data_IF_849850170562
#
_entry.id   IF_849850170562
#
_cell.length_a   1.000
_cell.length_b   1.000
_cell.length_c   1.000
_cell.angle_alpha   90.00
_cell.angle_beta   90.00
_cell.angle_gamma   90.00
#
_symmetry.space_group_name_H-M   'P 1'
#
loop_
_entity.id
_entity.type
_entity.pdbx_description
1 polymer ?
#
# COMPACT_ATOMS: atom_id res chain seq x y z
N UNK A 1 -41.34 -28.45 -7.62
CA UNK A 1 -40.22 -28.85 -8.25
C UNK A 1 -39.31 -27.74 -8.93
N UNK A 2 -40.31 -26.90 -9.41
CA UNK A 2 -39.66 -25.78 -10.27
C UNK A 2 -39.10 -24.49 -9.79
N UNK A 3 -39.93 -24.29 -8.63
CA UNK A 3 -39.50 -23.20 -7.77
C UNK A 3 -38.20 -23.49 -6.50
N UNK A 4 -38.03 -24.42 -6.44
CA UNK A 4 -37.29 -25.41 -5.74
C UNK A 4 -35.94 -25.43 -6.36
N UNK A 5 -35.80 -25.57 -8.02
CA UNK A 5 -34.83 -25.39 -8.66
C UNK A 5 -34.06 -23.96 -9.04
N UNK A 6 -35.15 -22.91 -9.25
CA UNK A 6 -35.03 -21.52 -9.00
C UNK A 6 -34.17 -21.29 -8.41
N UNK A 7 -34.43 -21.31 -6.49
CA UNK A 7 -34.42 -21.05 -5.46
C UNK A 7 -32.90 -21.92 -5.48
N UNK A 8 -32.39 -22.72 -5.52
CA UNK A 8 -31.20 -23.64 -5.99
C UNK A 8 -30.18 -22.92 -6.89
N UNK A 9 -30.74 -22.71 -7.99
CA UNK A 9 -30.04 -21.74 -9.06
C UNK A 9 -29.41 -20.91 -8.58
N UNK A 10 -30.56 -19.67 -7.84
CA UNK A 10 -30.06 -18.46 -7.75
C UNK A 10 -29.33 -18.35 -6.38
N UNK A 11 -29.56 -19.44 -5.56
CA UNK A 11 -28.62 -19.39 -3.97
C UNK A 11 -27.02 -20.04 -4.67
N UNK A 12 -27.00 -20.99 -5.65
CA UNK A 12 -25.60 -20.98 -6.20
C UNK A 12 -24.89 -19.82 -7.28
N UNK A 13 -26.06 -19.39 -7.74
CA UNK A 13 -25.22 -18.09 -8.65
C UNK A 13 -24.73 -16.88 -7.95
N UNK A 14 -25.74 -16.99 -6.29
CA UNK A 14 -24.74 -16.11 -5.39
C UNK A 14 -23.37 -16.64 -4.54
N UNK A 15 -23.06 -18.06 -4.64
CA UNK A 15 -21.88 -18.65 -4.35
C UNK A 15 -20.64 -18.63 -5.00
N UNK A 16 -21.53 -17.44 -6.08
CA UNK A 16 -19.97 -17.88 -7.12
C UNK A 16 -19.24 -16.06 -7.11
N UNK A 17 -19.56 -15.41 -6.07
CA UNK A 17 -18.92 -13.83 -6.11
C UNK A 17 -18.04 -14.74 -5.76
N UNK A 18 -16.91 -15.12 -6.86
CA UNK A 18 -15.53 -14.88 -6.64
C UNK A 18 -14.79 -13.88 -5.17
N UNK A 19 -14.82 -14.25 -4.47
CA UNK A 19 -14.15 -13.87 -3.46
C UNK A 19 -12.44 -12.76 -3.87
N UNK A 20 -12.77 -12.06 -5.06
CA UNK A 20 -11.44 -11.57 -5.30
C UNK A 20 -10.52 -11.18 -3.78
N UNK A 21 -9.59 -11.89 -3.53
CA UNK A 21 -8.96 -11.51 -2.58
C UNK A 21 -8.61 -10.14 -1.79
N UNK A 22 -8.60 -9.57 -1.13
CA UNK A 22 -8.33 -8.40 -0.86
C UNK A 22 -6.43 -8.77 -0.38
N UNK A 23 -5.76 -8.08 -1.32
CA UNK A 23 -3.95 -8.84 -1.24
C UNK A 23 -3.40 -7.57 -0.98
N UNK A 24 -1.97 -7.51 -0.52
CA UNK A 24 -1.02 -6.84 0.12
C UNK A 24 0.25 -7.10 0.12
N UNK A 25 0.73 -6.19 -0.46
CA UNK A 25 2.58 -6.90 0.35
C UNK A 25 3.18 -5.51 1.52
N UNK A 26 3.49 -5.94 2.02
CA UNK A 26 3.77 -5.35 3.42
C UNK A 26 4.61 -5.18 3.80
N UNK A 27 5.74 -4.39 4.28
CA UNK A 27 6.77 -4.38 5.16
C UNK A 27 7.32 -3.29 6.81
N UNK A 28 7.31 -4.28 7.34
CA UNK A 28 8.31 -2.74 8.38
C UNK A 28 9.83 -2.77 8.69
N UNK A 29 9.99 -1.68 9.26
CA UNK A 29 11.36 -1.36 8.90
C UNK A 29 11.88 -1.04 9.97
N UNK A 30 12.81 -1.57 10.79
CA UNK A 30 13.69 -0.81 11.90
C UNK A 30 14.33 0.11 11.72
N UNK A 31 14.54 1.54 11.97
CA UNK A 31 15.52 2.73 11.80
C UNK A 31 16.76 1.84 11.53
N UNK A 32 17.49 1.09 12.24
CA UNK A 32 19.07 0.28 12.29
C UNK A 32 19.10 -0.09 10.68
N UNK A 33 18.05 -0.43 10.07
CA UNK A 33 17.96 -0.60 8.87
C UNK A 33 17.76 0.39 7.11
N UNK A 34 17.44 1.62 7.58
CA UNK A 34 16.98 2.59 7.09
C UNK A 34 17.95 3.58 6.66
N UNK A 35 18.44 4.24 5.95
CA UNK A 35 19.98 5.03 5.95
C UNK A 35 20.01 6.58 6.90
N UNK A 36 18.73 7.00 7.47
CA UNK A 36 18.41 8.15 7.95
C UNK A 36 18.58 7.87 9.90
N UNK A 37 18.19 6.55 9.60
CA UNK A 37 17.69 5.98 11.33
C UNK A 37 16.43 6.16 11.49
N UNK A 38 15.88 6.32 11.23
CA UNK A 38 14.08 6.41 10.86
C UNK A 38 13.37 5.26 10.17
N UNK A 39 12.64 4.33 11.90
CA UNK A 39 11.73 3.40 11.28
C UNK A 39 10.52 3.68 10.03
N UNK A 40 10.31 3.00 9.59
CA UNK A 40 9.08 2.77 8.03
C UNK A 40 8.37 1.82 7.99
N UNK A 41 7.46 1.84 7.82
CA UNK A 41 6.07 1.16 7.29
C UNK A 41 5.68 0.88 5.97
N UNK A 42 5.69 -0.04 5.17
CA UNK A 42 5.70 0.05 3.65
C UNK A 42 4.46 -0.99 3.17
N UNK A 43 3.55 -0.28 2.41
CA UNK A 43 2.21 -1.34 1.66
C UNK A 43 1.92 -1.14 0.55
N UNK A 44 1.90 -1.98 -0.10
CA UNK A 44 1.28 -2.24 -1.92
C UNK A 44 -0.41 -2.42 -1.29
N UNK A 45 -0.71 -1.81 -1.43
CA UNK A 45 -2.56 -1.84 -0.86
C UNK A 45 -3.33 -2.39 -2.08
N UNK A 46 -3.57 -3.87 -2.81
CA UNK A 46 -4.65 -4.39 -3.45
C UNK A 46 -6.15 -4.28 -2.86
N UNK A 47 -7.01 -4.09 -3.56
CA UNK A 47 -8.65 -3.51 -3.54
C UNK A 47 -9.40 -3.83 -4.46
N UNK A 48 -11.19 -4.23 -4.06
CA UNK A 48 -11.41 -4.11 -5.50
C UNK A 48 -11.96 -2.50 -4.65
N UNK A 49 -11.74 -1.75 -3.69
CA UNK A 49 -11.89 -0.64 -3.59
C UNK A 49 -10.85 0.39 -4.04
N UNK A 50 -10.82 0.28 -5.59
CA UNK A 50 -9.77 0.62 -6.33
C UNK A 50 -9.75 2.82 -5.90
N UNK A 51 -10.83 3.32 -5.80
CA UNK A 51 -10.78 4.70 -5.84
C UNK A 51 -10.61 4.90 -4.15
N UNK A 52 -9.26 5.49 -3.94
CA UNK A 52 -8.93 6.09 -3.05
C UNK A 52 -8.11 7.96 -2.68
N UNK A 53 -8.50 8.05 -1.82
CA UNK A 53 -8.12 9.99 -1.45
C UNK A 53 -7.08 9.51 -0.21
N UNK A 54 -6.65 10.52 0.51
CA UNK A 54 -5.90 10.99 1.55
C UNK A 54 -7.01 12.57 2.48
N UNK A 55 -7.02 11.93 3.29
CA UNK A 55 -7.98 12.69 4.29
C UNK A 55 -7.19 13.05 5.93
N UNK A 56 -7.49 14.33 6.12
CA UNK A 56 -6.97 14.88 7.34
C UNK A 56 -8.23 14.68 8.49
N UNK A 57 -7.56 14.29 9.60
CA UNK A 57 -8.84 14.24 10.83
C UNK A 57 -8.17 14.70 12.10
N UNK A 58 -9.32 15.01 13.23
CA UNK A 58 -8.89 15.83 14.58
C UNK A 58 -8.93 15.06 14.90
N UNK A 59 -8.33 14.74 16.22
CA UNK A 59 -8.46 14.14 17.23
C UNK A 59 -8.21 14.78 18.79
N UNK A 60 -8.36 14.04 19.99
CA UNK A 60 -7.67 14.49 21.32
C UNK A 60 -6.30 14.41 21.75
N UNK A 61 -5.48 13.83 20.45
CA UNK A 61 -4.08 14.01 20.50
C UNK A 61 -3.51 14.38 19.71
N UNK A 62 -4.66 15.87 18.48
CA UNK A 62 -4.00 16.51 17.52
C UNK A 62 -4.39 15.89 16.30
N UNK A 63 -3.89 16.18 15.57
CA UNK A 63 -4.20 15.25 13.55
C UNK A 63 -3.21 14.10 13.27
N UNK A 64 -4.11 13.62 12.81
CA UNK A 64 -3.63 12.30 11.76
C UNK A 64 -4.24 12.46 10.61
N UNK A 65 -3.33 11.91 10.16
CA UNK A 65 -3.81 11.38 8.42
C UNK A 65 -3.83 10.01 7.88
N UNK A 66 -4.86 9.86 7.18
CA UNK A 66 -5.28 8.44 6.50
C UNK A 66 -5.93 8.49 5.28
N UNK A 67 -5.22 7.00 4.80
CA UNK A 67 -6.09 6.56 3.47
C UNK A 67 -7.19 6.29 3.86
N UNK A 68 -8.37 6.44 2.69
CA UNK A 68 -9.21 5.96 2.55
C UNK A 68 -10.24 5.92 1.50
N UNK A 69 -11.63 4.58 1.63
CA UNK A 69 -11.97 4.61 -0.19
C UNK A 69 -12.97 5.91 0.06
N UNK A 70 -12.70 5.90 -1.29
CA UNK A 70 -13.83 6.94 -2.04
C UNK A 70 -15.17 6.97 -1.71
N UNK A 71 -15.73 5.65 -1.57
CA UNK A 71 -16.83 5.43 -0.73
C UNK A 71 -17.01 5.64 0.31
N UNK A 72 -15.99 5.56 1.40
CA UNK A 72 -16.70 5.64 2.92
C UNK A 72 -16.42 7.64 2.92
N UNK A 73 -17.12 8.06 2.32
CA UNK A 73 -17.13 9.67 2.66
C UNK A 73 -17.58 10.21 3.62
N UNK A 74 -18.08 9.40 4.92
CA UNK A 74 -17.56 9.81 6.19
C UNK A 74 -16.36 9.35 6.91
N UNK A 75 -15.38 8.35 6.03
CA UNK A 75 -14.03 8.27 6.73
C UNK A 75 -13.91 7.20 7.69
N UNK A 76 -14.78 6.87 8.22
CA UNK A 76 -15.27 5.58 9.07
C UNK A 76 -14.04 5.02 9.33
N UNK A 77 -13.37 4.38 7.92
CA UNK A 77 -12.52 3.92 7.88
C UNK A 77 -11.01 4.59 7.44
N UNK A 78 -9.75 3.74 7.92
CA UNK A 78 -8.20 4.53 7.59
C UNK A 78 -8.16 3.29 7.44
N UNK A 79 -6.96 3.35 5.87
CA UNK A 79 -6.56 1.96 5.38
C UNK A 79 -4.85 1.74 5.44
N UNK A 80 -4.10 3.08 6.06
CA UNK A 80 -2.66 3.49 6.38
C UNK A 80 -2.99 4.53 6.66
N UNK A 81 -1.41 5.27 7.58
CA UNK A 81 -2.00 6.81 7.94
C UNK A 81 -0.68 6.84 9.11
N UNK A 82 -0.68 8.12 9.61
CA UNK A 82 0.63 8.22 10.70
C UNK A 82 -0.54 9.30 11.68
N UNK A 83 0.05 9.81 12.80
CA UNK A 83 -0.69 11.08 13.58
C UNK A 83 0.29 12.11 13.96
N UNK A 84 0.45 12.98 14.37
CA UNK A 84 0.89 13.94 14.67
C UNK A 84 2.24 13.35 16.05
N UNK A 85 2.15 12.40 16.67
CA UNK A 85 2.49 12.18 17.91
C UNK A 85 3.69 10.76 17.20
N UNK A 86 4.23 11.09 15.94
CA UNK A 86 4.88 10.07 15.06
C UNK A 86 4.50 8.54 15.13
N UNK A 87 3.34 8.24 16.15
CA UNK A 87 2.34 6.60 15.81
C UNK A 87 2.15 7.14 14.24
N UNK A 88 2.36 5.51 13.35
CA UNK A 88 1.70 5.23 12.42
C UNK A 88 1.60 3.59 11.94
N UNK A 89 -0.06 3.75 11.62
CA UNK A 89 -0.02 2.05 11.15
C UNK A 89 -0.53 1.70 9.99
N UNK A 90 -0.14 0.15 10.00
CA UNK A 90 -0.71 0.33 8.19
C UNK A 90 -1.46 -1.49 8.56
N UNK A 91 -2.37 -1.94 7.60
CA UNK A 91 -2.74 -3.58 7.41
C UNK A 91 -2.27 -4.26 6.15
N UNK A 92 -2.20 -5.55 6.75
CA UNK A 92 -2.81 -6.33 5.06
C UNK A 92 -3.98 -7.55 5.54
N UNK A 93 -4.46 -7.82 5.24
CA UNK A 93 -6.00 -8.94 5.87
C UNK A 93 -5.35 -10.31 5.24
N UNK A 94 -5.24 -10.95 6.79
CA UNK A 94 -4.53 -12.84 6.87
C UNK A 94 -5.94 -13.63 6.77
N UNK A 95 -5.68 -14.76 6.01
CA UNK A 95 -6.49 -15.47 5.46
C UNK A 95 -6.45 -16.82 6.26
N UNK A 96 -5.60 -17.10 6.90
CA UNK A 96 -5.19 -18.41 7.85
C UNK A 96 -5.35 -18.12 8.99
N UNK A 97 -5.65 -17.24 10.02
CA UNK A 97 -5.69 -16.82 10.87
C UNK A 97 -6.94 -17.10 11.85
N UNK A 98 -7.88 -17.05 11.45
CA UNK A 98 -9.56 -17.64 11.92
C UNK A 98 -9.88 -18.94 11.50
N UNK A 99 -9.13 -19.85 11.26
CA UNK A 99 -9.55 -21.36 11.10
C UNK A 99 -10.59 -21.64 11.65
N UNK A 100 -11.73 -22.53 11.06
CA UNK A 100 -12.91 -22.85 12.07
C UNK A 100 -13.69 -22.07 12.54
N UNK A 101 -13.23 -20.57 12.77
CA UNK A 101 -14.28 -19.74 13.00
C UNK A 101 -15.50 -19.53 12.55
N UNK A 102 -16.85 -19.98 12.78
CA UNK A 102 -18.20 -20.16 12.27
C UNK A 102 -19.58 -19.04 12.54
N UNK A 103 -18.71 -17.92 13.29
CA UNK A 103 -19.71 -16.64 13.86
C UNK A 103 -19.49 -15.07 12.60
N UNK A 104 -20.50 -14.61 12.60
CA UNK A 104 -20.31 -13.66 11.62
C UNK A 104 -19.21 -12.88 12.11
N UNK A 105 -18.63 -12.40 10.62
CA UNK A 105 -17.43 -11.89 10.59
C UNK A 105 -17.41 -10.88 10.27
N UNK A 106 -17.11 -9.40 11.32
CA UNK A 106 -17.71 -8.12 10.35
C UNK A 106 -16.33 -7.36 10.47
N UNK A 107 -15.53 -7.44 9.75
CA UNK A 107 -14.33 -6.49 9.30
C UNK A 107 -14.20 -5.34 9.84
N UNK A 108 -12.96 -5.18 10.99
CA UNK A 108 -12.85 -4.22 12.16
C UNK A 108 -11.72 -3.37 11.97
N UNK A 109 -10.77 -4.09 10.63
CA UNK A 109 -9.63 -3.60 10.25
C UNK A 109 -9.32 -2.18 10.31
N UNK A 110 -9.77 -1.57 9.42
CA UNK A 110 -10.19 0.31 8.99
C UNK A 110 -10.82 0.96 10.28
N UNK A 111 -11.83 0.59 10.87
CA UNK A 111 -12.20 1.04 11.90
C UNK A 111 -11.23 1.10 13.42
N UNK A 112 -10.41 -0.32 13.42
CA UNK A 112 -9.18 -0.35 14.26
C UNK A 112 -8.47 0.58 14.04
N UNK A 113 -7.50 0.71 13.13
CA UNK A 113 -6.73 1.72 12.61
C UNK A 113 -6.81 3.24 12.45
N UNK A 114 -8.31 3.65 12.27
CA UNK A 114 -8.66 4.78 12.49
C UNK A 114 -8.82 5.24 14.36
N UNK A 115 -8.99 4.15 14.51
CA UNK A 115 -9.29 4.59 16.08
C UNK A 115 -7.64 4.62 17.00
N UNK A 116 -6.84 4.09 16.11
CA UNK A 116 -5.84 3.49 16.71
C UNK A 116 -4.88 4.98 16.56
N UNK A 117 -4.63 5.55 15.30
CA UNK A 117 -4.63 6.72 15.00
C UNK A 117 -4.83 8.05 15.74
N UNK A 118 -6.13 7.56 16.36
CA UNK A 118 -7.15 8.62 16.93
C UNK A 118 -6.09 8.66 18.60
N UNK A 119 -6.09 7.17 19.08
CA UNK A 119 -5.67 7.54 20.29
C UNK A 119 -4.05 7.08 20.95
N UNK A 120 -3.85 5.68 20.39
CA UNK A 120 -2.52 5.75 20.40
C UNK A 120 -1.21 6.73 19.65
N UNK A 121 -0.22 6.56 20.96
CA UNK A 121 1.07 7.82 20.32
C UNK A 121 2.44 6.70 20.21
N UNK A 122 2.58 5.44 20.91
CA UNK A 122 3.62 4.27 20.78
C UNK A 122 2.72 2.95 20.62
N UNK A 123 3.66 1.96 20.40
CA UNK A 123 3.43 0.32 20.06
C UNK A 123 2.81 0.18 21.84
N UNK A 124 3.10 0.40 22.46
CA UNK A 124 2.70 -0.46 24.22
C UNK A 124 1.23 0.48 24.14
N UNK A 125 0.83 1.70 23.97
CA UNK A 125 -0.71 1.91 23.53
C UNK A 125 -1.11 1.50 22.77
N UNK A 126 -0.94 1.07 21.91
CA UNK A 126 -1.56 0.10 20.76
C UNK A 126 -1.55 -0.84 21.17
N UNK A 127 -0.81 -2.01 21.81
CA UNK A 127 -1.18 -3.39 22.67
C UNK A 127 -2.17 -3.06 23.69
N UNK A 128 -2.15 -2.17 24.45
CA UNK A 128 -3.47 -1.70 25.24
C UNK A 128 -4.62 -1.89 24.51
N UNK A 129 -4.62 -0.96 23.67
CA UNK A 129 -5.93 -0.90 22.71
C UNK A 129 -6.28 -1.92 22.28
N UNK A 130 -5.51 -3.02 21.86
CA UNK A 130 -5.74 -4.37 21.39
C UNK A 130 -6.09 -5.35 22.33
N UNK A 131 -5.89 -5.32 23.86
CA UNK A 131 -5.99 -6.14 24.66
C UNK A 131 -7.78 -5.77 25.36
N UNK A 132 -7.64 -4.37 25.33
CA UNK A 132 -8.54 -3.75 25.74
C UNK A 132 -10.37 -3.93 24.51
N UNK A 133 -10.20 -4.61 23.15
CA UNK A 133 -10.72 -4.75 22.57
C UNK A 133 -11.84 -6.25 22.90
N UNK A 134 -13.46 -5.77 22.68
CA UNK A 134 -14.23 -7.13 22.96
C UNK A 134 -13.53 -8.14 22.10
N UNK A 135 -13.86 -9.77 22.58
CA UNK A 135 -14.06 -11.19 21.74
C UNK A 135 -15.08 -11.22 21.68
N UNK A 136 -15.01 -11.97 20.34
CA UNK A 136 -13.94 -12.16 18.95
C UNK A 136 -14.18 -10.23 18.58
N UNK A 137 -12.66 -10.24 18.22
CA UNK A 137 -12.67 -8.64 17.83
C UNK A 137 -12.90 -8.26 16.39
N UNK A 138 -13.16 -9.22 15.73
CA UNK A 138 -13.65 -9.03 13.81
C UNK A 138 -12.62 -8.78 13.46
N UNK A 139 -11.56 -9.30 13.68
CA UNK A 139 -9.68 -9.23 12.70
C UNK A 139 -9.49 -10.54 12.41
N UNK A 140 -8.55 -10.29 10.91
CA UNK A 140 -8.12 -11.18 10.18
C UNK A 140 -7.17 -10.59 9.69
N UNK A 141 -6.18 -9.67 10.42
CA UNK A 141 -4.91 -9.17 9.93
C UNK A 141 -3.63 -9.13 10.77
N UNK A 142 -2.43 -8.76 9.69
CA UNK A 142 -1.46 -7.94 10.24
C UNK A 142 -1.46 -6.21 10.72
N UNK A 143 -1.04 -6.32 11.54
CA UNK A 143 -0.77 -4.48 11.64
C UNK A 143 0.51 -4.20 11.66
N UNK A 144 1.17 -3.44 10.88
CA UNK A 144 2.63 -2.81 11.11
C UNK A 144 2.16 -1.51 11.80
N UNK A 145 3.35 -1.34 12.86
CA UNK A 145 3.04 -0.43 13.63
C UNK A 145 4.43 0.42 13.43
N UNK A 146 4.88 1.82 13.78
CA UNK A 146 5.81 2.16 13.92
C UNK A 146 5.64 3.29 14.99
N UNK A 147 6.73 3.89 15.78
CA UNK A 147 6.09 5.18 16.80
C UNK A 147 7.45 5.95 16.24
N UNK A 148 7.75 7.56 17.63
CA UNK A 148 8.72 7.92 17.82
C UNK A 148 9.63 7.88 18.62
N UNK A 149 9.43 6.44 19.36
CA UNK A 149 10.14 5.89 20.34
C UNK A 149 11.34 5.38 19.85
N UNK A 150 11.05 4.62 18.32
CA UNK A 150 11.93 3.98 17.62
C UNK A 150 10.92 2.35 17.70
N UNK A 151 9.82 2.23 18.05
CA UNK A 151 9.23 1.11 17.95
C UNK A 151 9.06 0.70 16.26
N UNK A 152 9.08 -0.14 15.85
CA UNK A 152 8.81 -1.16 14.62
C UNK A 152 8.42 -2.21 15.07
N UNK A 153 6.95 -2.85 14.58
CA UNK A 153 6.94 -4.26 14.58
C UNK A 153 5.44 -4.56 13.75
N UNK A 154 5.45 -5.84 13.56
CA UNK A 154 4.07 -6.25 13.09
C UNK A 154 3.59 -6.65 14.04
N UNK A 155 2.06 -7.20 14.03
CA UNK A 155 1.24 -7.54 14.92
C UNK A 155 0.04 -8.40 14.26
N UNK A 156 0.32 -9.85 14.00
CA UNK A 156 -0.60 -11.08 13.53
C UNK A 156 -1.57 -11.04 14.67
N UNK A 157 -3.05 -10.50 14.12
CA UNK A 157 -4.18 -10.73 14.85
C UNK A 157 -5.12 -11.53 14.54
N UNK A 158 -5.90 -12.06 15.11
CA UNK A 158 -7.25 -13.13 15.12
C UNK A 158 -8.07 -12.32 15.93
N UNK A 159 -9.30 -13.21 15.70
CA UNK A 159 -10.39 -12.76 17.10
C UNK A 159 -10.37 -13.33 18.21
N UNK A 160 -9.39 -13.60 18.91
CA UNK A 160 -9.13 -13.99 20.33
C UNK A 160 -7.69 -13.17 20.66
N UNK A 161 -6.42 -13.36 20.20
CA UNK A 161 -5.70 -12.80 20.51
C UNK A 161 -4.14 -12.36 19.38
N UNK A 162 -3.31 -11.47 19.34
CA UNK A 162 -2.62 -11.59 18.55
C UNK A 162 -1.39 -11.50 19.33
N UNK A 163 -0.41 -11.40 17.89
CA UNK A 163 1.22 -12.22 18.58
C UNK A 163 2.46 -10.79 17.83
N UNK A 164 3.44 -10.22 18.37
CA UNK A 164 4.49 -9.38 17.73
C UNK A 164 5.71 -9.82 17.42
N UNK A 165 5.55 -9.26 16.20
CA UNK A 165 7.12 -9.72 15.36
C UNK A 165 7.97 -7.86 15.58
N UNK A 166 8.54 -8.28 15.90
CA UNK A 166 9.62 -6.56 16.33
C UNK A 166 10.71 -6.85 15.25
N UNK A 167 10.59 -5.64 14.54
CA UNK A 167 11.65 -5.59 13.50
C UNK A 167 12.89 -5.00 14.42
N UNK A 168 12.97 -4.86 14.81
CA UNK A 168 14.22 -4.31 15.76
C UNK A 168 15.03 -5.76 16.59
N UNK A 169 14.31 -6.60 16.42
CA UNK A 169 14.44 -7.97 16.96
C UNK A 169 15.28 -8.93 15.74
N UNK A 170 14.44 -8.25 14.92
CA UNK A 170 14.82 -9.47 13.77
C UNK A 170 16.28 -9.15 12.98
N UNK A 171 16.72 -10.58 12.66
CA UNK A 171 17.95 -10.23 11.91
C UNK A 171 18.51 -9.44 11.14
N UNK A 172 17.62 -9.31 10.46
CA UNK A 172 17.64 -8.63 8.79
C UNK A 172 17.53 -6.66 9.21
N UNK A 173 16.76 -6.66 9.86
CA UNK A 173 16.34 -5.46 10.71
C UNK A 173 14.73 -5.09 9.81
N UNK A 174 14.38 -6.03 9.08
CA UNK A 174 12.70 -5.76 8.80
C UNK A 174 11.97 -7.28 9.06
N UNK A 175 10.86 -7.27 8.46
CA UNK A 175 9.67 -7.91 8.66
C UNK A 175 8.64 -7.83 7.26
N UNK A 176 8.78 -9.18 6.56
CA UNK A 176 7.81 -8.78 5.46
C UNK A 176 6.32 -10.14 5.60
N UNK A 177 5.28 -9.41 5.44
CA UNK A 177 3.84 -9.92 5.00
C UNK A 177 3.33 -9.88 4.00
N UNK A 178 2.46 -10.80 3.95
CA UNK A 178 1.42 -10.23 2.35
C UNK A 178 0.24 -11.43 3.35
N UNK A 179 -0.65 -12.14 2.37
CA UNK A 179 -2.21 -12.23 3.23
C UNK A 179 -1.83 -13.45 3.78
N UNK A 180 -1.42 -14.22 4.58
CA UNK A 180 -1.50 -15.44 5.60
C UNK A 180 0.12 -14.84 6.28
N UNK A 181 -0.28 -15.46 8.12
CA UNK A 181 0.54 -15.08 8.73
C UNK A 181 1.28 -16.63 9.26
N UNK A 182 2.01 -16.44 10.18
CA UNK A 182 2.78 -17.42 10.53
C UNK A 182 2.42 -18.01 11.81
N UNK A 183 1.71 -17.24 12.10
CA UNK A 183 0.66 -18.20 13.45
C UNK A 183 -0.87 -18.52 12.93
N UNK A 184 -0.87 -18.96 11.97
CA UNK A 184 -2.22 -19.23 11.52
C UNK A 184 -1.79 -20.58 10.94
N UNK A 185 -3.29 -21.07 10.19
CA UNK A 185 -2.71 -22.47 9.78
C UNK A 185 -2.03 -22.36 8.27
N UNK A 186 -1.22 -23.56 8.75
CA UNK A 186 -0.11 -24.26 7.49
C UNK A 186 -0.72 -24.31 6.00
N UNK A 187 0.40 -23.20 5.00
CA UNK A 187 -0.17 -23.49 3.65
C UNK A 187 -1.80 -23.39 3.38
N UNK A 188 -2.32 -22.47 4.58
CA UNK A 188 -3.49 -21.48 4.01
C UNK A 188 -3.26 -19.87 3.73
N UNK A 189 -4.02 -19.61 3.26
CA UNK A 189 -3.92 -17.95 2.99
C UNK A 189 -3.23 -17.49 1.52
N UNK A 190 -3.11 -16.68 1.22
CA UNK A 190 -2.79 -16.29 -0.12
C UNK A 190 -1.34 -15.29 -0.22
N UNK A 191 -0.16 -15.24 -1.53
CA UNK A 191 0.09 -14.27 -1.77
C UNK A 191 1.88 -14.60 -1.42
N UNK A 192 2.45 -16.18 -1.19
CA UNK A 192 3.12 -16.82 -1.79
C UNK A 192 4.09 -16.08 -2.10
N UNK A 193 4.33 -16.32 -3.72
CA UNK A 193 4.88 -16.17 -4.48
C UNK A 193 5.23 -14.43 -4.54
N UNK A 194 4.42 -13.56 -4.05
CA UNK A 194 4.34 -11.70 -3.72
C UNK A 194 5.33 -11.76 -2.82
N UNK A 195 5.33 -12.76 -1.42
CA UNK A 195 6.24 -12.79 -0.42
C UNK A 195 8.02 -13.04 -1.24
N UNK A 196 7.77 -13.74 -2.10
CA UNK A 196 9.09 -14.53 -2.49
C UNK A 196 9.62 -12.99 -3.74
N UNK A 197 8.61 -12.85 -4.35
CA UNK A 197 9.23 -11.20 -4.69
C UNK A 197 9.62 -10.66 -4.46
N UNK A 198 8.79 -10.16 -3.05
CA UNK A 198 9.24 -8.78 -1.94
C UNK A 198 10.67 -9.45 -1.40
N UNK A 199 10.36 -11.27 -0.56
CA UNK A 199 11.91 -11.55 -0.12
C UNK A 199 13.41 -11.48 -1.00
N UNK A 200 13.22 -11.17 -2.25
CA UNK A 200 14.23 -11.10 -3.13
C UNK A 200 14.51 -9.92 -3.32
N UNK A 201 13.32 -8.78 -3.24
CA UNK A 201 13.90 -7.71 -3.59
C UNK A 201 14.59 -6.73 -1.96
N UNK A 202 14.14 -7.51 -1.07
CA UNK A 202 14.60 -7.01 0.43
C UNK A 202 16.27 -7.76 0.66
N UNK A 203 16.69 -9.15 0.21
CA UNK A 203 17.52 -9.62 0.51
C UNK A 203 18.91 -9.07 -0.40
N UNK A 204 19.04 -8.21 -1.69
CA UNK A 204 19.55 -7.30 -2.15
C UNK A 204 19.90 -5.85 -1.27
N UNK A 205 19.15 -5.29 -0.01
CA UNK A 205 19.23 -4.32 0.45
C UNK A 205 20.45 -4.60 1.35
N UNK A 206 20.83 -3.49 1.77
CA UNK A 206 21.87 -3.62 2.45
C UNK A 206 21.36 -2.50 4.03
N UNK A 207 21.82 -3.24 4.82
CA UNK A 207 21.58 -1.99 6.19
C UNK A 207 22.05 -0.84 6.02
N UNK A 208 21.38 0.04 6.53
CA UNK A 208 21.90 2.19 5.72
C UNK A 208 21.72 2.63 4.43
N UNK A 209 20.97 1.56 3.64
CA UNK A 209 21.15 2.03 1.95
C UNK A 209 19.51 2.59 2.02
N UNK A 210 18.70 1.82 2.61
CA UNK A 210 17.22 1.69 2.32
C UNK A 210 16.59 3.49 2.57
N UNK A 211 16.17 3.80 1.40
CA UNK A 211 15.67 5.61 1.51
C UNK A 211 14.19 5.68 1.27
N UNK A 212 13.56 6.64 1.00
CA UNK A 212 11.87 6.78 0.90
C UNK A 212 12.13 6.67 -0.90
N UNK A 213 12.85 7.25 -1.42
CA UNK A 213 13.06 7.26 -2.93
C UNK A 213 13.13 5.54 -3.61
N UNK A 214 13.92 4.96 -2.36
CA UNK A 214 14.35 3.48 -2.65
C UNK A 214 13.32 2.31 -2.60
N UNK A 215 12.72 2.42 -1.58
CA UNK A 215 11.67 1.91 -1.07
C UNK A 215 9.85 2.36 -2.40
N UNK A 216 9.63 3.52 -1.96
CA UNK A 216 8.38 3.96 -2.13
C UNK A 216 8.70 4.68 -3.65
N UNK A 217 9.57 4.63 -4.38
CA UNK A 217 9.37 5.11 -5.70
C UNK A 217 10.10 3.63 -6.28
N UNK A 218 11.27 3.01 -6.75
CA UNK A 218 11.77 2.03 -7.07
C UNK A 218 11.04 0.97 -6.71
N UNK A 219 11.31 0.48 -5.76
CA UNK A 219 10.73 -1.28 -4.96
C UNK A 219 9.59 -1.81 -5.08
N UNK A 220 8.39 -0.01 -4.99
CA UNK A 220 7.12 -0.45 -5.12
C UNK A 220 6.89 -0.76 -6.55
N UNK A 221 7.77 -0.10 -7.76
CA UNK A 221 7.66 -0.71 -8.95
C UNK A 221 8.03 -1.55 -9.86
N UNK A 222 8.60 -2.33 -8.45
CA UNK A 222 9.02 -3.82 -9.35
C UNK A 222 8.58 -4.66 -9.90
N UNK A 223 9.08 -5.08 -10.79
CA UNK A 223 8.44 -5.91 -12.19
C UNK A 223 9.11 -7.09 -12.00
N UNK A 224 10.34 -7.50 -10.85
CA UNK A 224 10.23 -8.76 -10.44
C UNK A 224 9.26 -10.18 -10.05
N UNK A 225 9.59 -10.98 -10.96
CA UNK A 225 8.52 -12.34 -10.62
C UNK A 225 9.15 -12.94 -9.73
N UNK A 226 9.16 -13.40 -8.49
CA UNK A 226 9.88 -14.74 -7.94
C UNK A 226 9.65 -15.84 -8.13
N UNK A 227 8.73 -16.68 -8.97
CA UNK A 227 8.38 -17.49 -9.16
C UNK A 227 9.24 -18.17 -10.65
N UNK A 228 8.95 -16.98 -11.15
CA UNK A 228 9.45 -17.10 -12.78
C UNK A 228 11.34 -16.62 -12.71
N UNK A 229 11.60 -15.77 -11.83
CA UNK A 229 12.68 -15.35 -11.86
C UNK A 229 13.42 -14.24 -13.11
N UNK A 230 12.72 -13.42 -13.18
CA UNK A 230 12.19 -12.62 -14.38
C UNK A 230 12.29 -11.15 -14.22
N UNK A 231 13.25 -10.27 -14.27
CA UNK A 231 12.67 -9.18 -14.11
C UNK A 231 12.64 -8.76 -15.37
N UNK A 232 11.16 -8.25 -15.53
CA UNK A 232 10.26 -7.67 -16.97
C UNK A 232 10.90 -6.32 -16.93
N UNK A 233 11.18 -5.24 -15.79
CA UNK A 233 11.48 -3.95 -16.31
C UNK A 233 12.92 -4.08 -16.93
N UNK A 234 13.65 -4.67 -16.53
CA UNK A 234 15.01 -5.15 -16.64
C UNK A 234 14.90 -5.27 -18.50
N UNK A 235 14.15 -6.21 -18.64
CA UNK A 235 14.37 -7.14 -19.74
C UNK A 235 13.33 -5.58 -20.98
N UNK A 236 12.39 -4.77 -20.64
CA UNK A 236 11.88 -3.83 -20.64
C UNK A 236 12.90 -2.43 -21.21
N UNK A 237 13.58 -1.86 -20.29
CA UNK A 237 14.87 -1.19 -20.77
C UNK A 237 15.79 -1.23 -21.65
N UNK A 238 15.99 -3.24 -21.84
CA UNK A 238 16.88 -3.78 -22.93
C UNK A 238 16.43 -3.99 -24.13
N UNK A 239 15.36 -3.43 -24.33
CA UNK A 239 14.11 -4.22 -25.27
C UNK A 239 14.26 -5.07 -25.87
N UNK A 240 13.92 -6.47 -24.72
CA UNK A 240 14.45 -7.73 -24.93
C UNK A 240 13.43 -8.20 -24.15
N UNK A 241 11.84 -7.92 -24.31
CA UNK A 241 10.68 -8.27 -23.45
C UNK A 241 10.33 -9.51 -24.59
N UNK A 242 10.11 -10.57 -23.80
CA UNK A 242 9.72 -11.84 -24.11
C UNK A 242 8.63 -11.96 -25.34
N UNK A 243 7.56 -11.47 -25.09
CA UNK A 243 6.40 -10.80 -26.13
C UNK A 243 6.62 -9.45 -26.63
N UNK A 244 6.10 -10.40 -27.77
CA UNK A 244 6.18 -9.00 -29.24
C UNK A 244 5.19 -7.82 -29.08
N UNK A 245 3.89 -8.18 -28.54
CA UNK A 245 2.87 -7.44 -28.10
C UNK A 245 3.07 -6.69 -27.09
N UNK A 246 4.31 -6.79 -26.34
CA UNK A 246 4.82 -5.89 -25.29
C UNK A 246 4.07 -6.32 -23.58
N UNK A 247 3.19 -7.54 -23.73
CA UNK A 247 2.48 -7.58 -22.63
C UNK A 247 2.84 -8.46 -21.79
N UNK A 248 2.80 -8.51 -20.13
CA UNK A 248 3.37 -9.32 -19.33
C UNK A 248 2.45 -9.52 -18.57
N UNK A 249 2.42 -10.55 -17.93
CA UNK A 249 1.62 -11.53 -16.68
C UNK A 249 1.80 -10.88 -15.74
N UNK A 250 0.79 -9.64 -14.49
CA UNK A 250 1.08 -8.80 -13.45
C UNK A 250 0.63 -9.82 -12.08
N UNK A 251 -0.01 -10.59 -12.23
CA UNK A 251 -0.62 -11.40 -10.95
C UNK A 251 -0.35 -11.87 -10.03
N UNK A 252 1.02 -12.15 -9.96
CA UNK A 252 2.49 -12.85 -9.33
C UNK A 252 2.98 -11.28 -8.92
N UNK A 253 3.34 -9.99 -9.29
CA UNK A 253 3.96 -9.00 -9.00
C UNK A 253 3.48 -9.00 -8.10
N UNK A 254 4.15 -7.73 -7.40
CA UNK A 254 3.74 -7.37 -5.85
C UNK A 254 2.72 -5.84 -5.96
N UNK A 255 3.40 -5.05 -7.05
CA UNK A 255 1.84 -4.01 -8.25
C UNK A 255 1.46 -4.80 -9.15
N UNK A 256 0.70 -5.13 -8.88
CA UNK A 256 -0.83 -5.81 -9.69
C UNK A 256 -2.03 -5.12 -10.15
N UNK A 257 -2.64 -6.25 -10.85
CA UNK A 257 -4.06 -5.32 -11.36
C UNK A 257 -4.89 -5.13 -10.40
N UNK A 258 -5.06 -5.44 -9.31
CA UNK A 258 -5.76 -4.91 -8.27
C UNK A 258 -5.06 -3.72 -7.08
N UNK A 259 -3.72 -3.43 -7.39
CA UNK A 259 -3.43 -2.59 -6.80
C UNK A 259 -3.80 -0.72 -6.93
N UNK A 260 -4.27 -0.50 -6.23
CA UNK A 260 -5.28 0.38 -5.47
C UNK A 260 -4.73 1.91 -5.22
N UNK A 261 -3.28 1.48 -4.76
CA UNK A 261 -2.70 2.40 -3.99
C UNK A 261 -0.73 2.06 -3.56
N UNK A 262 -0.09 2.91 -2.83
CA UNK A 262 0.73 2.50 -2.18
C UNK A 262 1.17 3.69 -1.15
N UNK A 263 1.29 2.80 0.25
CA UNK A 263 1.38 3.83 1.27
C UNK A 263 3.04 3.58 1.96
N UNK A 264 3.44 4.53 2.07
CA UNK A 264 5.24 4.19 2.79
C UNK A 264 4.81 5.55 3.99
N UNK A 265 4.99 5.02 5.26
CA UNK A 265 4.94 6.06 6.32
C UNK A 265 6.74 6.19 6.23
N UNK A 266 7.67 7.09 6.55
CA UNK A 266 8.79 7.47 7.24
C UNK A 266 8.63 8.16 8.57
N UNK A 267 9.05 7.34 9.31
CA UNK A 267 8.77 7.91 10.73
C UNK A 267 9.83 8.69 11.14
N UNK A 268 10.20 9.20 12.56
CA UNK A 268 11.19 9.88 13.29
C UNK A 268 12.66 8.53 13.78
N UNK A 269 13.73 9.41 13.67
CA UNK A 269 14.32 8.76 14.84
C UNK A 269 14.27 9.22 16.26
N UNK A 270 14.62 8.21 16.72
CA UNK A 270 14.63 8.81 18.71
C UNK A 270 14.90 10.33 19.08
N UNK A 271 14.24 10.74 19.91
CA UNK A 271 14.46 12.33 19.93
C UNK A 271 14.10 13.55 18.79
N UNK A 272 13.82 12.94 17.72
CA UNK A 272 13.08 14.24 16.94
C UNK A 272 12.21 14.40 16.85
N UNK A 273 11.52 15.75 15.97
CA UNK A 273 10.48 15.91 16.49
C UNK A 273 9.54 14.97 15.75
N UNK A 274 8.22 14.47 16.30
CA UNK A 274 7.25 13.57 15.75
C UNK A 274 5.97 13.83 14.44
N UNK A 275 6.09 15.35 14.45
CA UNK A 275 5.63 16.35 13.39
C UNK A 275 6.37 16.05 12.08
N UNK A 276 7.79 15.09 12.24
CA UNK A 276 8.22 15.42 10.75
C UNK A 276 7.82 13.63 10.28
N UNK A 277 7.30 12.72 10.91
CA UNK A 277 6.49 11.84 10.01
C UNK A 277 5.81 11.92 9.19
N UNK A 278 6.42 11.11 7.90
CA UNK A 278 5.37 11.75 6.74
C UNK A 278 4.79 10.68 5.96
N UNK A 279 3.85 10.81 5.77
CA UNK A 279 2.88 9.82 5.12
C UNK A 279 3.59 9.99 3.08
N UNK A 280 3.92 9.18 2.36
CA UNK A 280 4.45 9.05 1.21
C UNK A 280 3.39 8.51 0.48
N UNK A 281 2.37 8.60 -0.20
CA UNK A 281 1.90 7.61 -1.11
C UNK A 281 1.89 8.30 -2.85
N UNK A 282 1.24 7.09 -3.48
CA UNK A 282 0.64 7.03 -4.72
C UNK A 282 -0.60 6.36 -4.35
N UNK A 283 -1.45 7.40 -4.86
CA UNK A 283 -2.34 7.15 -5.29
C UNK A 283 -3.30 6.60 -6.33
N UNK A 284 -3.68 5.60 -6.41
CA UNK A 284 -4.13 4.52 -8.18
C UNK A 284 -2.77 3.69 -8.24
N UNK A 285 -2.62 3.41 -9.45
CA UNK A 285 -1.52 2.30 -9.17
C UNK A 285 -0.18 2.54 -9.63
N UNK A 286 0.56 2.21 -8.77
CA UNK A 286 2.06 2.80 -8.66
C UNK A 286 2.87 3.31 -10.01
N UNK A 287 2.78 2.49 -10.72
CA UNK A 287 3.34 2.66 -12.21
C UNK A 287 2.88 4.05 -12.82
N UNK A 288 1.71 4.70 -12.39
CA UNK A 288 0.73 5.68 -12.83
C UNK A 288 0.93 6.85 -12.66
N UNK A 289 1.14 6.60 -10.60
CA UNK A 289 1.19 7.53 -9.77
C UNK A 289 2.67 8.20 -8.87
N UNK A 290 2.14 9.49 -9.09
CA UNK A 290 3.56 10.04 -8.20
C UNK A 290 3.91 9.77 -6.96
N UNK A 291 5.01 9.70 -6.10
CA UNK A 291 5.09 9.26 -4.62
C UNK A 291 4.89 10.80 -4.09
N UNK A 292 3.82 11.11 -3.31
CA UNK A 292 3.75 12.41 -2.99
C UNK A 292 3.92 12.74 -1.40
N UNK A 293 3.95 13.29 -0.53
CA UNK A 293 4.65 13.28 0.69
C UNK A 293 3.50 13.87 1.56
N UNK A 294 2.50 13.82 2.77
CA UNK A 294 1.36 13.93 3.55
C UNK A 294 1.55 14.52 4.40
N UNK A 295 1.64 15.57 5.23
CA UNK A 295 2.20 15.88 6.52
C UNK A 295 0.77 16.10 7.36
N UNK A 296 0.28 15.96 8.78
CA UNK A 296 -0.46 16.40 9.46
C UNK A 296 -0.13 17.68 10.10
N UNK A 297 0.59 18.45 9.87
CA UNK A 297 0.85 20.00 10.10
C UNK A 297 0.38 20.72 8.63
N UNK A 298 -0.08 19.95 7.58
CA UNK A 298 -0.90 20.72 6.31
C UNK A 298 -2.06 20.20 6.21
N UNK A 299 -2.91 21.26 5.30
CA UNK A 299 -3.84 20.81 4.45
C UNK A 299 -3.76 19.57 3.45
N UNK A 300 -4.08 18.84 3.17
CA UNK A 300 -4.01 17.39 2.04
C UNK A 300 -4.48 18.89 0.62
N UNK A 301 -3.51 18.44 -0.18
CA UNK A 301 -3.99 18.94 -1.75
C UNK A 301 -5.32 18.68 -2.04
N UNK A 302 -5.72 19.49 -2.84
CA UNK A 302 -6.79 18.78 -3.39
C UNK A 302 -6.78 17.88 -4.34
N UNK A 303 -5.34 17.37 -4.92
CA UNK A 303 -5.06 16.60 -6.52
C UNK A 303 -5.37 15.01 -5.46
N UNK A 304 -5.39 15.41 -4.03
CA UNK A 304 -5.06 14.37 -3.66
C UNK A 304 -6.45 13.81 -2.05
N UNK A 305 -7.26 14.66 -2.71
CA UNK A 305 -8.54 14.15 -1.94
C UNK A 305 -10.04 14.02 -2.57
N UNK A 306 -10.80 13.75 -2.27
CA UNK A 306 -12.11 12.80 -2.28
C UNK A 306 -12.34 13.75 -3.90
N UNK A 307 -12.50 13.08 -4.95
CA UNK A 307 -13.01 14.24 -5.98
C UNK A 307 -14.27 14.92 -5.99
N UNK A 308 -14.12 16.31 -6.40
CA UNK A 308 -15.27 16.83 -6.23
C UNK A 308 -15.77 16.57 -7.52
N UNK A 309 -17.25 17.25 -8.26
CA UNK A 309 -17.19 16.86 -9.52
C UNK A 309 -16.65 18.59 -10.45
N UNK A 310 -15.55 18.95 -10.26
CA UNK A 310 -15.07 19.97 -10.67
C UNK A 310 -13.35 20.09 -10.69
N UNK A 311 -12.61 19.02 -11.36
CA UNK A 311 -11.46 18.87 -11.27
C UNK A 311 -10.71 17.27 -11.43
N UNK A 312 -9.73 17.42 -11.76
CA UNK A 312 -8.98 16.32 -12.12
C UNK A 312 -8.54 15.99 -11.15
N UNK A 313 -7.92 14.40 -10.55
CA UNK A 313 -7.14 14.25 -9.19
C UNK A 313 -6.47 13.34 -10.03
N UNK A 314 -5.09 12.88 -9.29
CA UNK A 314 -3.91 12.05 -9.19
C UNK A 314 -4.81 10.79 -9.60
N UNK A 315 -5.71 10.57 -8.64
CA UNK A 315 -6.28 9.02 -9.00
C UNK A 315 -6.99 8.78 -10.03
N UNK A 316 -7.99 9.90 -10.37
CA UNK A 316 -8.85 9.91 -11.63
C UNK A 316 -7.70 9.77 -13.28
N UNK A 317 -6.88 10.33 -12.96
CA UNK A 317 -5.71 10.47 -14.16
C UNK A 317 -5.21 8.74 -13.96
N UNK A 318 -4.95 8.40 -13.26
CA UNK A 318 -4.29 7.23 -12.83
C UNK A 318 -5.59 6.16 -13.22
N UNK A 319 -6.44 6.02 -12.87
CA UNK A 319 -7.55 5.20 -12.71
C UNK A 319 -7.80 5.07 -14.61
N UNK A 320 -7.97 6.07 -15.15
CA UNK A 320 -8.18 6.78 -16.78
C UNK A 320 -7.07 5.87 -16.98
N UNK A 321 -5.71 6.12 -17.19
CA UNK A 321 -4.27 5.45 -17.63
C UNK A 321 -4.49 3.36 -17.46
N UNK A 322 -4.78 3.56 -15.92
CA UNK A 322 -4.92 1.95 -15.49
C UNK A 322 -6.11 1.16 -17.01
N UNK A 323 -7.13 1.97 -16.55
CA UNK A 323 -8.09 1.22 -17.86
C UNK A 323 -7.71 1.27 -18.76
N UNK A 324 -7.19 2.35 -19.81
CA UNK A 324 -7.03 2.80 -20.98
C UNK A 324 -5.97 2.08 -21.44
N UNK A 325 -5.06 2.69 -20.61
CA UNK A 325 -3.47 1.54 -21.41
C UNK A 325 -2.85 0.89 -20.53
N UNK A 326 -2.64 0.79 -19.43
CA UNK A 326 -1.81 0.02 -19.03
C UNK A 326 -2.70 -1.48 -18.67
N UNK A 327 -3.82 -1.49 -18.50
CA UNK A 327 -4.72 -2.89 -19.10
C UNK A 327 -5.61 -2.62 -19.48
N UNK A 328 -5.31 -2.99 -20.56
CA UNK A 328 -6.48 -1.99 -21.93
C UNK A 328 -7.53 -3.49 -22.54
N UNK A 329 -6.92 -4.65 -21.79
CA UNK A 329 -7.68 -5.84 -22.56
C UNK A 329 -8.98 -6.01 -21.26
N UNK A 330 -10.23 -6.61 -21.75
CA UNK A 330 -11.40 -6.57 -21.06
C UNK A 330 -12.00 -7.68 -20.78
N UNK A 331 -11.27 -9.10 -21.27
CA UNK A 331 -11.86 -10.24 -20.58
C UNK A 331 -11.35 -10.56 -19.28
N UNK A 332 -12.06 -11.09 -18.88
CA UNK A 332 -11.81 -11.40 -17.07
C UNK A 332 -10.27 -12.38 -17.22
N UNK A 333 -10.33 -13.14 -18.08
CA UNK A 333 -8.70 -14.08 -17.81
C UNK A 333 -7.56 -13.47 -18.42
N UNK A 334 -7.56 -11.73 -19.18
CA UNK A 334 -6.66 -11.41 -19.73
C UNK A 334 -6.84 -9.82 -19.54
N UNK A 335 -7.81 -9.10 -18.00
CA UNK A 335 -7.59 -8.20 -17.67
C UNK A 335 -6.19 -8.31 -16.83
N UNK A 336 -5.14 -9.52 -16.35
CA UNK A 336 -3.93 -8.83 -15.91
C UNK A 336 -2.67 -9.06 -16.50
N UNK A 337 -3.29 -8.88 -17.95
CA UNK A 337 -2.23 -8.70 -19.30
C UNK A 337 -1.36 -7.10 -18.91
N UNK A 338 -0.74 -7.19 -18.37
CA UNK A 338 -0.30 -5.26 -18.44
C UNK A 338 0.95 -4.80 -19.73
N UNK A 339 0.65 -4.06 -19.91
CA UNK A 339 1.08 -2.95 -21.41
C UNK A 339 2.55 -2.69 -20.82
N UNK A 340 4.04 -3.16 -21.01
CA UNK A 340 4.94 -2.82 -20.56
C UNK A 340 5.36 -1.59 -21.36
N UNK A 341 5.19 -1.22 -22.68
CA UNK A 341 5.55 -0.16 -23.32
C UNK A 341 5.12 1.54 -22.64
N UNK A 342 4.26 1.30 -22.26
CA UNK A 342 3.27 2.53 -21.57
C UNK A 342 4.41 2.99 -20.28
N UNK A 343 4.68 2.28 -19.52
CA UNK A 343 5.42 2.56 -18.30
C UNK A 343 7.23 2.61 -18.12
N UNK A 344 7.73 1.48 -18.63
CA UNK A 344 9.26 1.21 -19.14
C UNK A 344 9.91 1.37 -20.44
N UNK A 345 10.46 1.66 -21.32
CA UNK A 345 10.83 2.00 -22.25
C UNK A 345 12.53 1.90 -22.58
N UNK A 346 13.01 1.10 -23.57
CA UNK A 346 15.01 1.29 -23.95
C UNK A 346 15.57 2.53 -23.56
N UNK A 347 14.19 3.70 -24.01
CA UNK A 347 14.72 5.46 -24.11
C UNK A 347 14.14 6.29 -22.89
N UNK A 348 14.35 5.56 -21.81
CA UNK A 348 13.48 6.07 -20.80
C UNK A 348 12.16 6.95 -20.61
N UNK A 349 11.91 6.59 -21.82
CA UNK A 349 10.56 7.85 -22.13
C UNK A 349 8.82 7.43 -21.30
N UNK A 350 9.23 5.97 -20.47
CA UNK A 350 7.98 5.47 -19.81
C UNK A 350 7.64 6.34 -19.32
N UNK A 351 6.21 6.35 -18.63
CA UNK A 351 5.57 7.33 -17.64
C UNK A 351 6.22 6.34 -16.46
N UNK A 352 6.50 5.36 -15.69
CA UNK A 352 7.35 5.11 -14.59
C UNK A 352 8.45 5.68 -14.12
N UNK A 353 9.32 5.71 -15.46
CA UNK A 353 10.64 6.11 -15.06
C UNK A 353 10.58 7.78 -15.52
N UNK A 354 9.13 8.24 -15.99
CA UNK A 354 9.47 9.80 -15.89
C UNK A 354 8.83 10.35 -14.63
N UNK A 355 8.44 9.38 -13.90
CA UNK A 355 7.40 9.66 -12.65
C UNK A 355 8.88 9.29 -11.93
N UNK A 356 9.92 8.45 -11.38
CA UNK A 356 10.75 8.03 -10.70
C UNK A 356 11.96 9.03 -10.66
N UNK A 357 12.00 9.59 -12.41
CA UNK A 357 12.98 11.18 -12.30
C UNK A 357 12.38 12.13 -11.77
N UNK A 358 11.16 12.26 -12.24
CA UNK A 358 10.66 13.87 -10.88
C UNK A 358 10.35 13.57 -9.79
N UNK A 359 10.87 12.51 -9.22
CA UNK A 359 11.07 11.81 -7.22
C UNK A 359 12.00 11.82 -7.43
N UNK A 360 12.78 11.48 -8.20
CA UNK A 360 14.31 11.74 -7.25
C UNK A 360 14.64 13.62 -7.48
N UNK A 361 14.12 14.19 -8.20
CA UNK A 361 14.43 15.20 -7.82
C UNK A 361 14.24 15.83 -6.97
N UNK A 362 12.73 15.78 -6.44
CA UNK A 362 11.55 16.28 -5.74
C UNK A 362 11.79 15.58 -3.71
N UNK A 363 12.12 14.64 -3.85
CA UNK A 363 11.71 13.78 -2.32
C UNK A 363 13.02 14.53 -1.37
N UNK A 364 14.26 14.44 -2.20
CA UNK A 364 15.43 14.99 -1.13
C UNK A 364 14.89 16.21 -0.53
N UNK A 365 14.39 17.16 -1.41
CA UNK A 365 14.00 18.86 -1.33
C UNK A 365 13.15 18.87 -0.14
N UNK A 366 11.73 17.93 -0.34
CA UNK A 366 10.38 17.64 0.15
C UNK A 366 11.04 17.53 1.77
N UNK A 367 12.06 15.96 1.84
CA UNK A 367 12.68 15.62 3.23
C UNK A 367 13.21 16.83 4.13
N UNK A 368 14.08 17.86 3.38
CA UNK A 368 15.01 18.75 3.80
C UNK A 368 13.83 19.56 4.37
N UNK A 369 12.58 20.01 3.46
CA UNK A 369 11.84 21.14 4.22
C UNK A 369 10.32 20.78 3.11
N UNK A 370 9.81 20.53 4.78
CA UNK A 370 7.97 20.02 4.82
C UNK A 370 7.35 21.13 3.62
N UNK A 371 7.79 21.56 2.25
CA UNK A 371 7.20 23.07 1.64
C UNK A 371 5.86 22.82 1.18
N UNK A 372 5.16 22.87 1.39
CA UNK A 372 3.01 22.48 0.81
C UNK A 372 3.42 23.61 -1.22
N UNK A 373 4.62 24.22 -1.11
CA UNK A 373 4.75 24.62 -2.58
C UNK A 373 5.63 23.80 -3.55
N UNK A 374 6.85 23.56 -2.69
CA UNK A 374 7.43 22.36 -3.87
C UNK A 374 6.86 21.14 -3.51
N UNK A 375 5.45 20.81 -3.24
CA UNK A 375 4.81 19.84 -3.39
C UNK A 375 3.79 19.91 -4.25
N UNK A 376 2.93 21.12 -4.13
CA UNK A 376 2.13 21.69 -5.84
C UNK A 376 3.16 21.34 -6.83
N UNK A 377 4.29 21.80 -6.54
CA UNK A 377 4.77 21.94 -7.65
C UNK A 377 5.12 20.94 -8.78
N UNK A 378 5.39 20.03 -7.40
CA UNK A 378 5.55 18.51 -7.89
C UNK A 378 4.92 17.90 -8.53
N UNK A 379 2.97 18.01 -7.87
CA UNK A 379 2.30 17.93 -8.40
C UNK A 379 1.49 17.94 -9.55
N UNK A 380 2.15 19.45 -10.03
CA UNK A 380 1.63 19.76 -11.58
C UNK A 380 2.50 19.22 -12.19
N UNK A 381 3.17 18.94 -12.44
CA UNK A 381 4.48 18.38 -12.94
C UNK A 381 3.97 17.47 -13.37
N UNK A 382 3.57 16.33 -12.26
CA UNK A 382 3.28 14.60 -12.45
C UNK A 382 1.87 14.52 -13.32
N UNK A 383 0.91 15.55 -12.78
CA UNK A 383 -0.82 15.93 -13.82
C UNK A 383 -0.22 15.72 -14.63
N UNK A 384 0.45 17.08 -15.20
CA UNK A 384 1.06 16.91 -16.93
C UNK A 384 1.51 15.69 -17.41
N UNK A 385 2.44 14.74 -16.78
CA UNK A 385 3.05 13.82 -17.20
C UNK A 385 1.71 12.84 -17.87
N UNK A 386 0.88 12.33 -16.56
CA UNK A 386 -0.14 11.28 -16.88
C UNK A 386 -1.16 11.84 -17.78
N UNK A 387 -1.57 13.64 -18.32
CA UNK A 387 -2.66 13.70 -19.37
C UNK A 387 -1.27 13.38 -20.52
N UNK A 388 -0.15 13.35 -20.81
CA UNK A 388 0.78 13.18 -21.84
C UNK A 388 0.37 11.99 -22.13
N UNK A 389 0.47 11.26 -21.67
CA UNK A 389 0.57 9.48 -21.25
C UNK A 389 -0.75 9.23 -21.84
N UNK A 390 -2.03 9.80 -21.52
CA UNK A 390 -3.46 9.76 -21.85
C UNK A 390 -3.44 10.14 -23.48
N UNK A 391 -2.78 11.07 -23.67
CA UNK A 391 -2.88 11.35 -25.32
C UNK A 391 -2.00 10.39 -25.98
N UNK A 392 -1.19 9.88 -25.76
CA UNK A 392 -0.30 9.03 -27.05
C UNK A 392 -1.41 7.99 -27.07
#
# INVERSE_FOLDING_TARGET
>A
MYNTMKKLLTTLLLLLATTQAIACTTAVLSGRFTKNGRPMIWKLRDTEAYDNHMQRFESPLGYYVGLVNDSDTLGLQVWGGHNSHGFAIMNSASFNVNHGYTGDYIDQEGVLMKRALAECRNLTEFEALLNALPRPMGLAAHFGVIDAEGGAAFYEVNNETWTKFDANEAPEGYVLRTNFSYTGTEDEGYGYVRLRCAANLFTHLKPGEVTVELLGSRLSRSMYHGLMEIDYRALAEEGQLPSRSGFVDSDDLIARYDTSSMILVEGVAQGENPELTTSWVEIGQPYLSPLIPIWTTNEIPTELQLPTSEGETIASLAKQLKREKLYPLRTVEESRYLYMPLIYRPDGTGLAQQLEALEAEYIPRLQANHSPQLQREMIQKALKLQRQALAK
#
